data_IF_223823676567
#
_entry.id   IF_223823676567
#
_cell.length_a   1.000
_cell.length_b   1.000
_cell.length_c   1.000
_cell.angle_alpha   90.00
_cell.angle_beta   90.00
_cell.angle_gamma   90.00
#
_symmetry.space_group_name_H-M   'P 1'
#
loop_
_entity.id
_entity.type
_entity.pdbx_description
1 polymer ?
#
# COMPACT_ATOMS: atom_id res chain seq x y z
N UNK A 1 -13.00 -11.79 10.51
CA UNK A 1 -12.58 -10.69 10.74
C UNK A 1 -11.68 -10.35 9.23
N UNK A 2 -12.21 -10.44 8.06
CA UNK A 2 -11.85 -10.65 6.79
C UNK A 2 -10.34 -10.63 6.09
N UNK A 3 -10.16 -10.64 5.21
CA UNK A 3 -8.48 -10.89 4.65
C UNK A 3 -8.44 -9.86 3.34
N UNK A 4 -7.31 -9.34 2.95
CA UNK A 4 -6.91 -8.52 1.96
C UNK A 4 -6.21 -9.49 0.84
N UNK A 5 -7.17 -9.97 -0.77
CA UNK A 5 -7.23 -10.80 -1.45
C UNK A 5 -5.46 -10.69 -2.59
N UNK A 6 -4.87 -11.88 -2.70
CA UNK A 6 -3.66 -12.05 -3.24
C UNK A 6 -3.64 -12.19 -4.61
N UNK A 7 -2.53 -11.74 -5.62
CA UNK A 7 -2.76 -12.11 -7.16
C UNK A 7 -2.60 -13.66 -7.05
N UNK A 8 -3.36 -14.98 -7.33
CA UNK A 8 -2.80 -15.76 -7.64
C UNK A 8 -3.84 -16.86 -6.53
N UNK A 9 -4.71 -16.31 -5.53
CA UNK A 9 -5.32 -17.17 -4.55
C UNK A 9 -6.73 -17.00 -5.38
N UNK A 10 -6.97 -16.44 -6.32
CA UNK A 10 -8.58 -15.97 -6.58
C UNK A 10 -8.86 -16.16 -8.75
N UNK A 11 -8.97 -17.15 -9.25
CA UNK A 11 -9.35 -17.11 -10.54
C UNK A 11 -10.00 -15.84 -11.34
N UNK A 12 -9.65 -15.71 -12.20
CA UNK A 12 -9.92 -14.23 -13.11
C UNK A 12 -11.44 -14.37 -12.99
N UNK A 13 -11.96 -13.58 -12.06
CA UNK A 13 -13.72 -13.42 -12.37
C UNK A 13 -14.13 -12.20 -11.27
N UNK A 14 -15.19 -11.97 -11.29
CA UNK A 14 -16.36 -11.28 -10.35
C UNK A 14 -15.73 -11.58 -8.69
N UNK A 15 -15.23 -10.09 -8.21
CA UNK A 15 -14.99 -10.87 -6.83
C UNK A 15 -16.51 -10.40 -6.17
N UNK A 16 -16.35 -11.52 -5.10
CA UNK A 16 -17.26 -11.20 -4.32
C UNK A 16 -17.20 -10.53 -2.76
N UNK A 17 -16.43 -9.39 -2.51
CA UNK A 17 -15.81 -8.43 -1.82
C UNK A 17 -16.48 -8.90 -0.13
N UNK A 18 -17.88 -8.91 -0.21
CA UNK A 18 -18.40 -9.20 0.81
C UNK A 18 -17.58 -10.44 2.18
N UNK A 19 -17.04 -11.31 1.12
CA UNK A 19 -16.56 -12.28 1.45
C UNK A 19 -14.96 -12.20 2.68
N UNK A 20 -14.60 -10.65 1.48
CA UNK A 20 -12.86 -10.16 2.04
C UNK A 20 -13.34 -9.55 3.26
N UNK A 21 -14.21 -8.26 3.23
CA UNK A 21 -14.03 -7.42 4.08
C UNK A 21 -14.87 -7.36 5.33
N UNK A 22 -13.90 -6.85 5.89
CA UNK A 22 -13.63 -7.26 8.00
C UNK A 22 -15.68 -6.51 8.01
N UNK A 23 -16.25 -7.58 9.07
CA UNK A 23 -17.29 -7.21 9.72
C UNK A 23 -17.14 -6.20 10.76
N UNK A 24 -18.03 -5.25 11.28
CA UNK A 24 -17.46 -4.56 12.02
C UNK A 24 -17.89 -4.82 13.09
N UNK A 25 -18.72 -5.93 13.68
CA UNK A 25 -19.20 -6.93 14.88
C UNK A 25 -18.32 -7.32 15.01
N UNK A 26 -17.78 -8.20 14.47
CA UNK A 26 -16.08 -9.30 14.40
C UNK A 26 -15.21 -8.60 15.20
N UNK A 27 -14.81 -7.62 14.32
CA UNK A 27 -13.66 -6.65 14.77
C UNK A 27 -13.71 -5.87 16.30
N UNK A 28 -15.11 -5.57 16.25
CA UNK A 28 -14.97 -5.13 17.73
C UNK A 28 -15.11 -6.05 18.73
N UNK A 29 -15.18 -7.33 18.64
CA UNK A 29 -15.66 -8.58 19.53
C UNK A 29 -13.79 -8.63 19.45
N UNK A 30 -13.34 -8.99 18.49
CA UNK A 30 -11.48 -8.93 18.23
C UNK A 30 -10.81 -8.25 19.19
N UNK A 31 -11.35 -7.11 19.21
CA UNK A 31 -10.09 -6.03 19.70
C UNK A 31 -10.54 -5.74 21.56
N UNK A 32 -12.09 -6.10 21.54
CA UNK A 32 -12.01 -5.90 23.05
C UNK A 32 -11.43 -7.62 24.16
N UNK A 33 -11.85 -8.67 23.20
CA UNK A 33 -11.07 -10.19 23.70
C UNK A 33 -9.64 -10.08 23.41
N UNK A 34 -8.93 -9.39 22.53
CA UNK A 34 -7.70 -9.85 22.20
C UNK A 34 -6.54 -8.81 22.89
N UNK A 35 -7.52 -7.54 23.41
CA UNK A 35 -6.58 -6.14 24.06
C UNK A 35 -5.63 -5.97 22.82
N UNK A 36 -5.34 -6.03 21.34
CA UNK A 36 -4.46 -5.69 20.53
C UNK A 36 -4.25 -4.11 20.43
N UNK A 37 -3.17 -3.62 20.22
CA UNK A 37 -3.03 -2.14 20.19
C UNK A 37 -3.42 -1.43 18.43
N UNK A 38 -3.48 -1.87 17.74
CA UNK A 38 -3.85 -1.84 16.34
C UNK A 38 -4.45 -3.15 15.04
N UNK A 39 -5.46 -2.48 14.61
CA UNK A 39 -6.28 -3.66 13.85
C UNK A 39 -5.92 -3.30 12.13
N UNK A 40 -5.72 -4.18 11.52
CA UNK A 40 -5.65 -3.94 9.87
C UNK A 40 -6.98 -4.46 9.55
N UNK A 41 -7.23 -3.67 8.77
CA UNK A 41 -9.02 -3.92 8.30
C UNK A 41 -9.30 -3.78 6.80
N UNK A 42 -10.01 -4.58 6.16
CA UNK A 42 -10.52 -4.91 4.67
C UNK A 42 -11.61 -4.33 4.18
N UNK A 43 -11.31 -2.91 3.71
CA UNK A 43 -12.56 -2.32 3.28
C UNK A 43 -12.73 -1.96 1.79
N UNK A 44 -11.82 -3.13 0.88
CA UNK A 44 -11.95 -3.34 -0.89
C UNK A 44 -10.70 -3.07 -1.55
N UNK A 45 -9.63 -3.27 -0.14
CA UNK A 45 -8.30 -2.74 -1.04
C UNK A 45 -7.66 -4.20 -1.14
N UNK A 46 -6.58 -4.30 -2.00
CA UNK A 46 -6.17 -5.62 -2.59
C UNK A 46 -4.15 -5.62 -2.52
N UNK A 47 -3.79 -6.73 -2.44
CA UNK A 47 -2.38 -7.26 -2.75
C UNK A 47 -2.09 -6.64 -3.89
N UNK A 48 -0.48 -6.52 -3.90
CA UNK A 48 -0.14 -6.38 -5.70
C UNK A 48 -0.56 -5.75 -6.49
N UNK A 49 -0.61 -6.19 -7.64
CA UNK A 49 -1.92 -5.59 -9.04
C UNK A 49 -2.98 -5.78 -9.13
N UNK A 50 -3.33 -6.50 -7.76
CA UNK A 50 -4.68 -7.02 -7.59
C UNK A 50 -6.23 -6.43 -8.08
N UNK A 51 -6.95 -6.52 -8.54
CA UNK A 51 -7.86 -5.50 -8.69
C UNK A 51 -8.50 -5.79 -7.68
N UNK A 52 -8.65 -4.13 -6.83
CA UNK A 52 -9.59 -3.36 -6.34
C UNK A 52 -10.64 -3.45 -6.24
N UNK A 53 -11.61 -2.95 -4.88
CA UNK A 53 -12.90 -1.81 -5.86
C UNK A 53 -12.48 -0.29 -6.12
N UNK A 54 -13.36 -0.21 -7.19
CA UNK A 54 -13.20 1.14 -7.24
C UNK A 54 -13.29 2.13 -6.41
N UNK A 55 -14.15 2.36 -5.36
CA UNK A 55 -14.40 3.31 -4.23
C UNK A 55 -14.29 2.07 -2.77
N UNK A 56 -13.46 2.18 -1.80
CA UNK A 56 -13.33 1.84 -0.89
C UNK A 56 -14.56 2.15 0.24
N UNK A 57 -14.80 0.79 1.09
CA UNK A 57 -15.95 1.31 1.58
C UNK A 57 -16.12 1.64 3.09
N UNK A 58 -16.35 3.18 2.97
CA UNK A 58 -15.83 4.03 4.09
C UNK A 58 -17.07 4.16 4.94
N UNK A 59 -18.30 3.70 4.43
CA UNK A 59 -18.99 3.55 5.86
C UNK A 59 -18.67 1.85 6.74
N UNK A 60 -18.24 1.29 5.90
CA UNK A 60 -17.59 -0.01 6.94
C UNK A 60 -16.50 0.40 7.57
N UNK A 61 -15.48 1.69 7.02
CA UNK A 61 -14.59 1.85 7.74
C UNK A 61 -15.05 3.07 9.22
N UNK A 62 -15.85 3.99 8.95
CA UNK A 62 -16.29 4.59 9.88
C UNK A 62 -16.48 4.10 10.93
N UNK A 63 -17.83 2.70 10.98
CA UNK A 63 -18.44 1.90 11.84
C UNK A 63 -17.48 1.09 12.50
N UNK A 64 -16.31 0.54 11.51
CA UNK A 64 -15.49 0.09 12.59
C UNK A 64 -14.22 0.97 13.84
N UNK A 65 -14.12 2.16 13.07
CA UNK A 65 -13.43 2.92 13.82
C UNK A 65 -14.13 3.29 14.70
N UNK A 66 -15.22 3.66 14.95
CA UNK A 66 -15.99 3.78 16.45
C UNK A 66 -16.22 2.95 16.87
N UNK A 67 -16.03 1.84 16.52
CA UNK A 67 -16.27 0.36 17.63
C UNK A 67 -15.41 -0.34 18.19
N UNK A 68 -14.09 -0.34 17.44
CA UNK A 68 -12.80 -0.59 18.26
C UNK A 68 -11.81 0.64 18.93
N UNK A 69 -11.81 2.32 18.12
CA UNK A 69 -11.56 3.03 19.02
C UNK A 69 -9.72 2.52 18.81
N UNK A 70 -9.22 2.23 18.68
CA UNK A 70 -7.72 1.80 18.11
C UNK A 70 -7.68 2.19 16.49
N UNK A 71 -6.19 2.38 16.16
CA UNK A 71 -5.52 2.79 15.41
C UNK A 71 -5.68 1.77 14.64
N UNK A 72 -6.45 1.97 12.65
CA UNK A 72 -6.62 1.31 11.92
C UNK A 72 -5.73 1.05 11.01
N UNK A 73 -4.81 -0.21 10.81
CA UNK A 73 -4.09 -0.64 9.38
C UNK A 73 -4.85 -0.97 7.67
N UNK A 74 -4.12 -0.20 7.32
CA UNK A 74 -4.75 -0.67 5.71
C UNK A 74 -3.51 -1.04 4.89
N UNK A 75 -3.40 -2.39 4.79
CA UNK A 75 -2.67 -3.37 3.58
C UNK A 75 -2.68 -2.99 2.20
N UNK A 76 -2.26 -3.44 1.26
CA UNK A 76 -2.62 -3.03 -0.15
C UNK A 76 -3.12 -1.77 -0.75
N UNK A 77 -2.49 -0.93 -0.58
CA UNK A 77 -2.91 0.51 -1.20
C UNK A 77 -1.18 0.87 -1.80
N UNK A 78 -0.52 0.06 -2.15
CA UNK A 78 1.02 0.65 -2.86
C UNK A 78 0.39 1.70 -4.20
N UNK A 79 -0.61 1.61 -4.79
CA UNK A 79 -1.38 2.44 -6.07
C UNK A 79 -2.09 3.36 -5.55
N UNK A 80 -2.61 3.50 -4.43
CA UNK A 80 -3.45 4.75 -3.70
C UNK A 80 -2.43 6.22 -3.50
N UNK A 81 -3.56 6.98 -4.41
CA UNK A 81 -3.31 8.37 -4.85
C UNK A 81 -3.99 9.15 -3.39
N UNK A 82 -3.42 10.80 -3.70
CA UNK A 82 -3.48 11.55 -2.31
C UNK A 82 -5.01 11.36 -2.03
N UNK A 83 -5.57 11.79 -3.02
CA UNK A 83 -7.45 11.94 -2.29
C UNK A 83 -7.88 10.82 -1.44
N UNK A 84 -7.50 9.33 -2.19
CA UNK A 84 -8.08 8.24 -1.24
C UNK A 84 -7.73 8.24 -0.17
N UNK A 85 -6.18 8.21 -0.54
CA UNK A 85 -5.33 8.33 1.29
C UNK A 85 -5.85 8.59 2.46
N UNK A 86 -5.92 10.36 1.76
CA UNK A 86 -6.77 11.16 2.74
C UNK A 86 -8.41 11.08 3.07
N UNK A 87 -8.98 10.62 2.18
CA UNK A 87 -9.82 9.86 3.23
C UNK A 87 -10.38 9.01 4.16
N UNK A 88 -9.42 7.88 3.85
CA UNK A 88 -9.09 7.04 4.85
C UNK A 88 -8.50 7.40 5.81
N UNK A 89 -7.67 8.20 5.98
CA UNK A 89 -7.14 9.32 7.17
C UNK A 89 -8.57 9.30 8.42
N UNK A 90 -9.09 10.19 7.73
CA UNK A 90 -10.29 10.93 7.91
C UNK A 90 -11.02 9.71 8.90
N UNK A 91 -11.27 8.55 8.54
CA UNK A 91 -11.60 7.58 9.41
C UNK A 91 -10.94 6.37 10.05
N UNK A 92 -9.98 6.96 10.38
CA UNK A 92 -9.26 6.45 11.49
C UNK A 92 -8.08 4.93 10.95
N UNK A 93 -7.93 4.92 9.87
CA UNK A 93 -6.20 4.57 9.02
C UNK A 93 -5.13 5.47 9.49
N UNK A 94 -4.23 4.83 10.35
CA UNK A 94 -3.13 5.34 10.98
C UNK A 94 -1.30 4.97 10.16
N UNK A 95 -2.11 3.75 9.87
CA UNK A 95 -0.59 2.94 9.06
C UNK A 95 -1.00 2.07 8.11
N UNK A 96 0.17 2.55 6.56
CA UNK A 96 0.00 1.30 6.02
C UNK A 96 0.79 0.79 5.21
N UNK A 97 0.72 -0.01 4.36
CA UNK A 97 1.66 -1.04 3.99
C UNK A 97 1.90 -0.83 2.65
N UNK A 98 2.63 -0.70 2.08
CA UNK A 98 4.16 -0.69 1.13
C UNK A 98 4.75 -1.29 0.77
N UNK A 99 5.01 -2.33 -0.46
CA UNK A 99 5.41 -3.30 -0.78
C UNK A 99 5.94 -3.01 -1.97
N UNK A 100 4.68 -3.15 -3.45
CA UNK A 100 4.84 -3.34 -4.38
C UNK A 100 5.51 -2.43 -5.21
N UNK A 101 4.81 -0.55 -4.30
CA UNK A 101 5.61 0.41 -5.06
C UNK A 101 6.61 0.81 -4.80
N UNK A 102 7.67 0.25 -4.12
CA UNK A 102 9.02 0.24 -4.02
C UNK A 102 9.32 -1.21 -4.54
N UNK A 103 9.36 -1.92 -4.67
CA UNK A 103 9.66 -3.28 -5.46
C UNK A 103 10.05 -3.16 -7.23
N UNK A 104 8.86 -2.22 -7.47
CA UNK A 104 8.42 -1.44 -8.97
C UNK A 104 9.94 -0.87 -9.04
N UNK A 105 9.41 0.28 -8.11
CA UNK A 105 10.77 1.37 -8.34
C UNK A 105 12.32 0.73 -8.36
N UNK A 106 13.01 -0.24 -7.60
CA UNK A 106 13.75 -0.45 -6.74
C UNK A 106 14.42 -1.57 -8.72
N UNK A 107 13.20 -2.13 -8.61
CA UNK A 107 13.32 -3.09 -10.28
C UNK A 107 13.64 -2.38 -11.33
N UNK A 108 12.47 -1.68 -11.64
CA UNK A 108 12.75 -0.85 -13.15
C UNK A 108 13.75 0.41 -13.12
N UNK A 109 14.40 0.51 -11.72
CA UNK A 109 15.89 1.57 -12.47
C UNK A 109 16.48 0.67 -11.87
N UNK A 110 16.58 -0.82 -11.41
CA UNK A 110 18.05 -1.59 -11.87
C UNK A 110 17.57 -2.31 -13.06
N UNK A 111 16.66 -2.25 -14.41
CA UNK A 111 16.56 -3.12 -15.48
C UNK A 111 16.80 -1.52 -16.45
N UNK A 112 16.96 -0.31 -16.29
CA UNK A 112 17.04 0.69 -16.67
C UNK A 112 18.63 0.86 -16.88
N UNK A 113 19.33 0.93 -15.41
CA UNK A 113 20.47 0.85 -15.30
C UNK A 113 21.65 0.14 -16.33
N UNK A 114 20.77 -1.39 -16.29
CA UNK A 114 21.21 -2.40 -16.87
C UNK A 114 21.10 -2.54 -18.03
N UNK A 115 19.94 -1.81 -18.80
CA UNK A 115 20.08 -1.98 -20.30
C UNK A 115 20.41 -0.53 -21.29
N UNK A 116 21.08 0.34 -20.22
CA UNK A 116 21.10 1.77 -20.58
C UNK A 116 20.04 2.87 -20.99
N UNK A 117 18.52 2.36 -20.97
CA UNK A 117 17.87 2.99 -20.89
C UNK A 117 17.08 3.86 -20.11
N UNK A 118 18.03 5.39 -20.72
CA UNK A 118 18.08 6.55 -20.32
C UNK A 118 16.18 6.86 -20.23
N UNK A 119 15.79 7.07 -19.03
CA UNK A 119 14.20 8.30 -19.20
C UNK A 119 14.25 9.57 -19.90
N UNK A 120 15.29 9.86 -20.34
CA UNK A 120 15.68 11.62 -20.26
C UNK A 120 16.43 11.96 -21.28
N UNK A 121 16.11 10.77 -22.74
CA UNK A 121 16.58 11.49 -24.08
C UNK A 121 17.66 11.79 -24.85
N UNK A 122 18.96 11.63 -23.33
CA UNK A 122 20.18 11.84 -23.77
C UNK A 122 21.06 9.85 -24.21
N UNK A 123 21.50 10.00 -25.40
CA UNK A 123 22.05 8.90 -25.67
C UNK A 123 23.31 9.23 -25.28
N UNK A 124 23.69 7.69 -24.70
CA UNK A 124 25.31 7.09 -24.49
C UNK A 124 25.60 7.66 -22.57
N UNK A 125 24.69 7.13 -21.70
CA UNK A 125 24.97 6.17 -20.31
C UNK A 125 25.59 4.76 -20.66
N UNK A 126 27.17 5.15 -20.74
CA UNK A 126 28.05 3.64 -20.39
C UNK A 126 27.07 3.02 -19.30
N UNK A 127 26.64 1.12 -19.58
CA UNK A 127 26.66 0.01 -18.49
C UNK A 127 27.50 0.78 -17.36
N UNK A 128 27.20 0.78 -16.37
CA UNK A 128 28.41 0.25 -15.29
C UNK A 128 27.74 -0.69 -14.38
N UNK A 129 29.41 -1.65 -14.94
CA UNK A 129 29.66 -2.91 -14.16
C UNK A 129 30.03 -2.19 -12.10
N UNK A 130 29.74 -1.59 -12.46
CA UNK A 130 30.20 -1.40 -10.53
C UNK A 130 28.58 -1.14 -9.90
N UNK A 131 28.62 -2.96 -9.39
CA UNK A 131 27.42 -3.14 -8.84
C UNK A 131 26.91 -1.92 -7.42
N UNK A 132 28.06 -1.30 -6.64
CA UNK A 132 27.41 -0.16 -5.84
C UNK A 132 26.74 0.83 -6.44
N UNK A 133 27.13 1.12 -8.18
CA UNK A 133 26.04 2.14 -8.45
C UNK A 133 24.94 1.90 -9.09
N UNK A 134 24.89 0.35 -9.36
CA UNK A 134 23.30 -0.37 -10.20
C UNK A 134 22.72 -0.72 -8.62
N UNK A 135 22.62 -0.66 -7.88
CA UNK A 135 22.50 -0.87 -6.08
C UNK A 135 22.14 0.45 -5.69
N UNK A 136 22.35 1.58 -5.99
CA UNK A 136 22.88 2.67 -5.24
C UNK A 136 21.78 3.34 -6.01
N UNK A 137 21.67 3.20 -6.99
CA UNK A 137 20.42 3.80 -7.74
C UNK A 137 19.10 3.83 -7.36
N UNK A 138 19.05 2.28 -7.47
CA UNK A 138 17.91 1.78 -6.89
C UNK A 138 17.69 1.72 -5.77
N UNK A 139 18.30 1.83 -5.03
CA UNK A 139 17.94 2.34 -3.57
C UNK A 139 17.41 4.01 -3.83
N UNK A 140 18.43 4.65 -3.99
CA UNK A 140 17.93 6.00 -4.69
C UNK A 140 15.94 6.64 -4.97
N UNK A 141 15.85 5.27 -6.18
CA UNK A 141 14.67 5.70 -6.69
C UNK A 141 13.38 4.66 -5.54
N UNK A 142 14.20 3.79 -4.77
CA UNK A 142 13.23 3.48 -3.38
C UNK A 142 12.81 4.45 -2.59
N UNK A 143 13.74 5.76 -2.14
CA UNK A 143 13.92 6.72 -1.24
C UNK A 143 12.57 7.63 -1.90
N UNK A 144 12.95 7.76 -3.34
CA UNK A 144 12.07 9.07 -3.75
C UNK A 144 10.54 8.39 -3.14
N UNK A 145 10.39 6.87 -3.46
CA UNK A 145 8.53 6.47 -3.72
C UNK A 145 8.60 6.74 -1.85
N UNK A 146 9.01 6.24 -0.99
CA UNK A 146 8.98 6.35 0.64
C UNK A 146 8.63 8.18 0.80
N UNK A 147 9.28 9.29 0.16
CA UNK A 147 9.32 10.17 0.44
C UNK A 147 8.19 10.61 0.03
N UNK A 148 7.76 10.57 -1.02
CA UNK A 148 6.61 10.49 -1.77
C UNK A 148 5.17 9.69 -0.91
N UNK A 149 5.16 8.52 -0.53
CA UNK A 149 4.38 8.13 0.45
C UNK A 149 4.16 8.48 1.59
N UNK A 150 5.67 8.97 2.35
CA UNK A 150 5.15 9.79 3.92
C UNK A 150 4.73 11.24 3.29
N UNK A 151 4.85 11.71 2.33
CA UNK A 151 4.23 13.14 2.48
C UNK A 151 2.46 12.80 2.43
N UNK A 152 2.66 12.07 1.51
CA UNK A 152 0.90 11.43 1.11
C UNK A 152 0.19 10.99 2.12
N UNK A 153 0.85 10.25 2.77
CA UNK A 153 0.24 9.94 4.37
C UNK A 153 0.42 10.98 5.62
N UNK A 154 0.63 12.30 5.05
CA UNK A 154 0.53 13.02 6.27
C UNK A 154 1.78 12.88 6.90
N UNK A 155 2.82 11.92 7.24
CA UNK A 155 3.73 11.87 8.41
C UNK A 155 5.06 12.71 8.30
N UNK A 156 5.20 13.75 7.25
CA UNK A 156 6.46 14.65 6.54
C UNK A 156 6.41 15.48 7.94
N UNK A 157 7.22 15.53 8.99
CA UNK A 157 7.70 16.58 9.63
C UNK A 157 7.05 16.09 11.34
N UNK A 158 6.61 14.68 11.27
CA UNK A 158 6.14 14.18 12.90
C UNK A 158 7.19 13.62 13.48
N UNK A 159 8.24 13.88 13.29
CA UNK A 159 9.32 12.78 14.05
C UNK A 159 9.37 13.58 15.20
#
# INVERSE_FOLDING_TARGET
LGNVPYLGELEVGEIEWEKYMTDPSEAETFVRETKIDALAVAIGNAHGFFKERIEPDIERLKIINKNCNIPLILHGSSDWEEERVKKVIQHGIACFNVDTAIRVAFINNLINACTGACSNGHGSSSISFDIRKLLGSAREAVKDVVKKKINIFGSSGKA
#
